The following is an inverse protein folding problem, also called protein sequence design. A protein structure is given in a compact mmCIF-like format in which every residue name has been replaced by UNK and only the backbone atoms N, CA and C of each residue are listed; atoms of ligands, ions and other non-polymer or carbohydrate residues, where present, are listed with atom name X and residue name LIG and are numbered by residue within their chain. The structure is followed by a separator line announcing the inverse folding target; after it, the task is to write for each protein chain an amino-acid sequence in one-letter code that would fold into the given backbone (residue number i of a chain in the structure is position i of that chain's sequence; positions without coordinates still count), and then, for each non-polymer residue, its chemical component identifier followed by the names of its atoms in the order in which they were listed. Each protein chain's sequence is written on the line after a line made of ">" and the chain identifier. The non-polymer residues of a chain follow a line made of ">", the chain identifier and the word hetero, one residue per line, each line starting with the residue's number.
data_IF_807566788248
#
_entry.id   IF_807566788248
#
_cell.length_a   1.000
_cell.length_b   1.000
_cell.length_c   1.000
_cell.angle_alpha   90.00
_cell.angle_beta   90.00
_cell.angle_gamma   90.00
#
_symmetry.space_group_name_H-M   'P 1'
#
loop_
_entity.id
_entity.type
_entity.pdbx_description
1 polymer ?
#
# COMPACT_ATOMS: atom_id res chain seq x y z
N UNK A 1 -0.12 -14.07 4.98
CA UNK A 1 -1.40 -13.31 4.87
C UNK A 1 -1.35 -12.05 4.71
N UNK A 2 -0.83 -11.13 3.64
CA UNK A 2 -0.99 -9.54 3.73
C UNK A 2 -2.21 -8.82 4.14
N UNK A 3 -1.11 -7.91 4.48
CA UNK A 3 -2.11 -6.86 5.43
C UNK A 3 -1.85 -5.64 4.76
N UNK A 4 -2.65 -4.82 4.48
CA UNK A 4 -2.19 -3.66 3.91
C UNK A 4 -2.65 -2.04 4.09
N UNK A 5 -2.49 -1.42 4.35
CA UNK A 5 -3.08 0.18 5.32
C UNK A 5 -2.43 0.85 3.66
N UNK A 6 -2.90 1.93 3.11
CA UNK A 6 -3.27 2.96 2.39
C UNK A 6 -3.37 4.16 2.99
N UNK A 7 -2.48 4.76 3.02
CA UNK A 7 -2.74 6.41 3.58
C UNK A 7 -3.00 7.61 2.10
N UNK A 8 -4.05 8.41 1.98
CA UNK A 8 -3.82 9.08 0.77
C UNK A 8 -4.70 10.27 1.21
N UNK A 9 -5.28 11.48 -0.14
CA UNK A 9 -5.93 12.52 0.34
C UNK A 9 -6.85 12.39 0.12
N UNK A 10 -8.04 12.63 0.60
CA UNK A 10 -9.46 13.02 0.70
C UNK A 10 -9.90 12.74 -0.51
N UNK A 11 -8.79 14.11 -1.69
CA UNK A 11 -9.66 13.79 -3.23
C UNK A 11 -9.42 12.35 -3.71
N UNK A 12 -8.81 11.85 -3.44
CA UNK A 12 -8.56 10.62 -4.18
C UNK A 12 -9.78 9.17 -3.37
N UNK A 13 -10.89 9.52 -3.00
CA UNK A 13 -11.44 8.80 -2.01
C UNK A 13 -12.32 7.48 -2.73
N UNK A 14 -12.40 8.27 -4.20
CA UNK A 14 -13.45 7.65 -4.58
C UNK A 14 -12.47 6.77 -5.57
N UNK A 15 -11.36 6.63 -5.21
CA UNK A 15 -10.70 5.52 -6.02
C UNK A 15 -10.06 4.56 -5.11
N UNK A 16 -10.77 4.74 -4.09
CA UNK A 16 -10.40 3.88 -2.69
C UNK A 16 -10.61 1.76 -3.23
N UNK A 17 -11.52 1.37 -4.23
CA UNK A 17 -12.07 0.31 -4.53
C UNK A 17 -10.57 -0.03 -5.75
N UNK A 18 -10.44 0.74 -6.78
CA UNK A 18 -9.57 0.82 -7.69
C UNK A 18 -8.10 0.20 -7.13
N UNK A 19 -7.87 1.61 -6.43
CA UNK A 19 -6.09 0.91 -5.29
C UNK A 19 -6.36 -0.23 -4.75
N UNK A 20 -7.28 -0.72 -4.23
CA UNK A 20 -7.69 -1.98 -3.50
C UNK A 20 -7.33 -3.01 -4.47
N UNK A 21 -8.11 -2.97 -5.58
CA UNK A 21 -8.03 -3.99 -6.65
C UNK A 21 -6.65 -4.22 -7.22
N UNK A 22 -5.99 -3.10 -7.26
CA UNK A 22 -4.94 -2.99 -8.08
C UNK A 22 -3.93 -3.49 -7.35
N UNK A 23 -3.87 -3.32 -5.81
CA UNK A 23 -2.78 -3.83 -5.15
C UNK A 23 -2.90 -5.07 -4.84
N UNK A 24 -3.95 -5.42 -4.84
CA UNK A 24 -4.48 -7.08 -4.27
C UNK A 24 -4.28 -8.04 -6.00
N UNK A 25 -4.37 -7.43 -6.61
CA UNK A 25 -3.68 -8.11 -8.30
C UNK A 25 -2.33 -8.03 -8.51
N UNK A 26 -1.67 -7.07 -7.91
CA UNK A 26 0.13 -7.03 -8.22
C UNK A 26 0.45 -7.86 -6.63
N UNK A 27 -0.22 -8.11 -5.59
CA UNK A 27 0.29 -8.64 -4.91
C UNK A 27 -0.03 -10.47 -5.13
N UNK A 28 -1.12 -10.88 -5.29
CA UNK A 28 -1.52 -12.07 -6.13
C UNK A 28 -0.34 -12.74 -6.62
N UNK A 29 -0.03 -11.88 -8.04
CA UNK A 29 1.00 -11.90 -8.96
C UNK A 29 2.17 -12.62 -8.59
N UNK A 30 2.91 -11.15 -8.15
CA UNK A 30 3.83 -11.27 -7.87
C UNK A 30 4.21 -12.22 -6.33
N UNK A 31 3.29 -12.53 -5.59
CA UNK A 31 3.79 -13.55 -4.20
C UNK A 31 3.05 -14.57 -4.33
N UNK A 32 2.23 -14.48 -5.71
CA UNK A 32 1.58 -15.87 -5.63
C UNK A 32 0.61 -16.11 -4.47
N UNK A 33 -0.45 -15.40 -3.89
CA UNK A 33 -0.96 -15.62 -3.29
C UNK A 33 -2.58 -15.87 -3.93
N UNK A 34 -3.42 -16.05 -2.87
CA UNK A 34 -5.06 -16.35 -3.31
C UNK A 34 -5.24 -14.80 -2.87
N UNK A 35 -6.21 -13.98 -3.69
CA UNK A 35 -7.03 -12.93 -3.26
C UNK A 35 -7.64 -12.78 -1.80
N UNK A 36 -8.97 -14.42 -1.29
CA UNK A 36 -9.11 -14.30 -0.24
C UNK A 36 -8.30 -14.50 0.73
N UNK A 37 -6.90 -13.93 0.73
CA UNK A 37 -5.91 -13.77 1.90
C UNK A 37 -5.38 -12.69 2.39
N UNK A 38 -6.35 -11.61 1.31
CA UNK A 38 -5.86 -10.03 0.75
C UNK A 38 -6.36 -8.91 1.79
N UNK A 39 -5.95 -8.41 2.66
CA UNK A 39 -6.69 -7.30 3.22
C UNK A 39 -6.24 -5.68 3.31
N UNK A 40 -7.30 -4.80 2.68
CA UNK A 40 -6.42 -3.57 2.68
C UNK A 40 -7.22 -2.74 3.17
N UNK A 41 -6.90 -1.54 4.03
CA UNK A 41 -7.34 -0.79 4.74
C UNK A 41 -7.10 0.77 3.82
N UNK A 42 -7.80 1.47 3.36
CA UNK A 42 -7.40 2.72 3.00
C UNK A 42 -7.85 3.90 3.67
N UNK A 43 -7.15 4.69 4.00
CA UNK A 43 -6.94 5.58 5.31
C UNK A 43 -7.07 7.44 4.03
N UNK A 44 -7.21 7.83 5.19
CA UNK A 44 -7.57 9.30 4.26
C UNK A 44 -6.56 10.03 5.30
N UNK A 45 -5.72 10.95 4.86
CA UNK A 45 -5.37 11.62 5.63
C UNK A 45 -5.73 13.01 5.14
N UNK A 46 -5.89 14.22 6.07
CA UNK A 46 -6.29 15.44 5.14
C UNK A 46 -5.20 15.98 5.21
N UNK A 47 -5.20 17.03 4.52
CA UNK A 47 -3.83 17.77 3.49
C UNK A 47 -2.59 18.62 5.41
N UNK A 48 -3.74 18.86 6.01
CA UNK A 48 -3.39 20.00 7.02
C UNK A 48 -2.68 19.03 8.05
N UNK A 49 -2.06 17.79 7.63
CA UNK A 49 -2.14 16.72 8.42
C UNK A 49 -1.00 16.31 8.27
N UNK A 50 -0.12 16.67 6.79
CA UNK A 50 1.01 16.38 5.98
C UNK A 50 1.95 16.90 5.68
N UNK A 51 3.14 17.14 6.60
CA UNK A 51 4.32 17.82 7.11
C UNK A 51 5.49 17.05 6.21
N UNK A 52 6.39 17.31 5.63
CA UNK A 52 7.42 16.84 4.92
C UNK A 52 8.67 18.02 5.14
N UNK A 53 9.45 17.85 6.09
CA UNK A 53 10.61 18.46 6.82
C UNK A 53 10.16 19.58 7.30
N UNK A 54 9.55 19.50 8.45
CA UNK A 54 8.86 19.78 8.97
C UNK A 54 7.89 21.67 8.58
N UNK A 55 7.63 21.09 7.06
CA UNK A 55 6.79 22.04 6.35
C UNK A 55 5.62 21.33 5.59
N UNK A 56 4.11 22.01 5.67
CA UNK A 56 2.99 21.39 5.43
C UNK A 56 2.98 21.53 3.93
N UNK A 57 3.17 19.92 3.25
CA UNK A 57 2.82 20.00 2.14
C UNK A 57 2.02 19.34 1.45
N UNK A 58 0.69 20.31 0.80
CA UNK A 58 -0.46 19.70 0.78
C UNK A 58 -0.91 19.83 -0.77
N UNK A 59 0.08 20.52 -1.78
CA UNK A 59 0.19 20.70 -2.90
C UNK A 59 0.42 19.53 -4.12
N UNK A 60 0.53 18.57 -3.89
CA UNK A 60 0.78 17.31 -4.60
C UNK A 60 0.19 15.96 -4.03
N UNK A 61 -0.71 15.25 -5.00
CA UNK A 61 -0.67 13.86 -4.23
C UNK A 61 -0.03 12.93 -4.32
N UNK A 62 -0.15 12.01 -3.07
CA UNK A 62 0.87 11.62 -2.59
C UNK A 62 0.12 10.29 -1.51
N UNK A 63 0.55 8.89 -1.85
CA UNK A 63 0.09 7.78 -1.49
C UNK A 63 1.45 6.97 -0.26
N UNK A 64 0.94 6.54 0.56
CA UNK A 64 1.93 6.10 1.59
C UNK A 64 1.05 4.30 1.73
N UNK A 65 2.29 3.06 1.35
CA UNK A 65 1.36 1.84 1.77
C UNK A 65 1.96 1.23 2.35
N UNK A 66 1.53 0.46 3.46
CA UNK A 66 2.31 0.04 4.45
C UNK A 66 1.61 -1.86 3.76
N UNK A 67 2.93 -2.61 3.71
CA UNK A 67 2.27 -4.09 3.47
C UNK A 67 2.86 -4.90 4.79
N UNK A 68 2.11 -5.55 5.09
CA UNK A 68 2.58 -6.55 6.64
C UNK A 68 2.30 -7.97 5.72
N UNK A 69 3.13 -8.53 5.89
CA UNK A 69 3.36 -9.93 5.15
C UNK A 69 4.79 -10.74 6.00
N UNK A 70 4.27 -12.48 5.53
CA UNK A 70 5.25 -13.17 5.77
C UNK A 70 6.64 -13.06 4.62
N UNK A 71 7.44 -13.00 5.26
CA UNK A 71 9.14 -12.77 4.92
C UNK A 71 9.17 -13.26 3.37
N UNK A 72 10.05 -11.99 2.84
CA UNK A 72 10.10 -12.50 1.27
C UNK A 72 11.26 -12.29 1.31
N UNK A 73 11.82 -12.66 -0.03
CA UNK A 73 13.15 -11.86 -0.37
C UNK A 73 12.96 -10.85 -0.85
N UNK A 74 14.41 -10.21 -0.89
CA UNK A 74 14.12 -8.61 -0.98
C UNK A 74 14.15 -8.34 -2.39
N UNK A 75 14.67 -9.22 -3.26
CA UNK A 75 14.74 -8.88 -4.84
C UNK A 75 12.71 -9.36 -4.75
N UNK A 76 12.37 -9.93 -4.44
CA UNK A 76 10.50 -10.29 -4.85
C UNK A 76 9.83 -8.96 -4.50
N UNK A 77 10.35 -8.25 -2.90
CA UNK A 77 9.60 -7.11 -2.54
C UNK A 77 10.02 -6.12 -3.45
N UNK A 78 11.13 -5.49 -3.79
CA UNK A 78 11.96 -4.64 -4.90
C UNK A 78 10.71 -5.09 -5.67
N UNK A 79 10.44 -5.82 -7.10
CA UNK A 79 9.82 -6.17 -7.84
C UNK A 79 8.41 -5.54 -7.79
N UNK A 80 7.73 -6.25 -6.50
CA UNK A 80 6.23 -5.75 -5.94
C UNK A 80 6.42 -4.66 -6.01
N UNK A 81 7.32 -3.58 -5.29
CA UNK A 81 7.38 -2.34 -5.17
C UNK A 81 7.28 -1.61 -6.67
N UNK A 82 8.05 -1.89 -7.38
CA UNK A 82 8.00 -1.51 -8.67
C UNK A 82 6.36 -1.72 -9.67
N UNK A 83 5.91 -2.47 -9.20
CA UNK A 83 5.18 -2.78 -10.02
C UNK A 83 3.71 -1.85 -9.40
N UNK A 84 3.46 -1.85 -8.55
CA UNK A 84 2.52 -1.09 -7.75
C UNK A 84 2.64 0.29 -7.88
N UNK A 85 3.88 1.19 -7.69
CA UNK A 85 4.24 2.21 -7.61
C UNK A 85 4.13 2.58 -9.50
N UNK A 86 4.04 1.84 -10.61
CA UNK A 86 3.70 2.14 -11.39
C UNK A 86 2.44 1.99 -11.82
N UNK A 87 1.62 1.26 -11.67
CA UNK A 87 0.00 1.22 -11.52
C UNK A 87 -0.86 2.03 -10.70
N UNK A 88 -0.12 2.62 -9.42
CA UNK A 88 -0.44 3.63 -8.82
C UNK A 88 0.00 4.85 -9.75
N UNK A 89 1.07 5.18 -10.20
CA UNK A 89 0.87 6.28 -10.81
C UNK A 89 -0.21 6.88 -11.25
N UNK A 90 -0.44 5.69 -12.92
CA UNK A 90 -0.91 5.77 -13.61
C UNK A 90 -2.82 5.99 -12.94
N UNK A 91 -2.99 5.52 -11.97
CA UNK A 91 -4.57 5.10 -11.54
C UNK A 91 -4.82 6.54 -10.48
N UNK A 92 -3.36 6.99 -10.02
CA UNK A 92 -4.11 8.33 -9.21
C UNK A 92 -3.42 9.60 -10.19
N UNK A 93 -2.56 9.53 -11.38
CA UNK A 93 -1.95 10.56 -11.88
C UNK A 93 -1.37 11.07 -11.27
N UNK A 94 -0.06 10.90 -10.44
CA UNK A 94 1.14 11.00 -9.76
C UNK A 94 2.08 10.76 -10.32
N UNK A 95 2.94 12.45 -10.89
CA UNK A 95 3.36 12.42 -11.78
C UNK A 95 5.12 11.75 -11.02
N UNK A 96 5.18 12.57 -10.35
CA UNK A 96 6.71 12.38 -9.33
C UNK A 96 6.10 10.89 -8.54
N UNK A 97 6.78 9.83 -8.99
CA UNK A 97 6.87 8.50 -8.63
C UNK A 97 7.47 8.64 -6.45
N UNK A 98 8.13 9.39 -6.50
CA UNK A 98 8.78 9.94 -5.38
C UNK A 98 7.56 10.33 -4.17
N UNK A 99 6.57 10.25 -4.85
CA UNK A 99 5.61 10.74 -3.96
C UNK A 99 4.63 9.19 -3.52
N UNK A 100 5.23 8.34 -3.90
CA UNK A 100 4.84 7.01 -3.78
C UNK A 100 5.75 6.20 -2.74
N UNK A 101 4.91 5.78 -1.29
CA UNK A 101 6.32 5.40 -0.76
C UNK A 101 5.46 4.47 -0.28
N UNK A 102 6.56 2.95 -0.02
CA UNK A 102 6.48 1.53 0.11
C UNK A 102 7.03 0.73 0.84
N UNK A 103 6.19 0.86 2.15
CA UNK A 103 7.16 0.35 3.36
C UNK A 103 7.11 -1.35 3.51
N UNK A 104 7.56 -2.26 3.91
CA UNK A 104 7.44 -4.00 4.12
C UNK A 104 7.53 -4.16 5.24
N UNK A 105 7.04 -4.49 5.90
CA UNK A 105 6.81 -5.08 7.66
C UNK A 105 6.85 -6.90 7.42
N UNK A 106 7.59 -7.84 7.49
CA UNK A 106 7.88 -8.75 7.64
C UNK A 106 7.67 -9.17 8.89
N UNK A 107 6.91 -10.17 9.25
CA UNK A 107 6.03 -11.03 10.22
C UNK A 107 6.32 -12.25 9.95
N UNK A 108 6.72 -13.01 11.27
CA UNK A 108 6.83 -14.32 11.23
C UNK A 108 5.56 -14.75 11.81
N UNK A 109 4.79 -16.06 10.86
CA UNK A 109 3.79 -16.81 11.20
C UNK A 109 3.49 -17.28 12.19
N UNK A 110 3.91 -17.28 13.11
CA UNK A 110 3.77 -17.63 14.46
C UNK A 110 2.74 -16.09 14.85
N UNK A 111 3.44 -15.35 14.67
CA UNK A 111 2.86 -13.94 15.12
C UNK A 111 1.31 -12.98 14.86
N UNK A 112 0.49 -14.11 13.66
CA UNK A 112 -0.38 -13.58 13.10
C UNK A 112 -1.67 -13.82 13.47
N UNK A 113 -2.38 -13.41 14.37
CA UNK A 113 -3.78 -13.82 14.67
C UNK A 113 -4.89 -13.22 14.50
N UNK A 114 -5.82 -14.17 14.20
CA UNK A 114 -7.06 -13.61 13.70
C UNK A 114 -7.96 -14.57 14.78
N UNK A 115 -9.36 -13.58 14.81
CA UNK A 115 -10.32 -13.95 15.90
C UNK A 115 -10.69 -15.38 16.34
N UNK A 116 -10.21 -16.16 14.68
CA UNK A 116 -10.78 -17.54 15.09
C UNK A 116 -9.49 -18.52 15.67
N UNK A 117 -8.59 -17.67 15.74
CA UNK A 117 -7.06 -18.42 16.32
C UNK A 117 -6.94 -18.99 17.27
N UNK A 118 -7.38 -20.58 17.89
CA UNK A 118 -7.00 -20.60 19.36
C UNK A 118 -5.72 -20.70 19.53
#
# INVERSE_FOLDING_TARGET
>A
MPFVETFLFKNDEKKFEKIAKTITQDLCKTFKLNKSTITIYNNIIEKKNFFHNSILRNSEKRIFIKIFCLKRSKNLKKKLAFKIIKNIQKLLNIKNPDNIAIYFFDKPQFEIYHGKTK
#
